data_IF_253146457900
#
_entry.id   IF_253146457900
#
_cell.length_a   1.000
_cell.length_b   1.000
_cell.length_c   1.000
_cell.angle_alpha   90.00
_cell.angle_beta   90.00
_cell.angle_gamma   90.00
#
_symmetry.space_group_name_H-M   'P 1'
#
loop_
_entity.id
_entity.type
_entity.pdbx_description
1 polymer ?
#
# COMPACT_ATOMS: atom_id res chain seq x y z
N UNK A 1 -8.17 -13.06 -4.17
CA UNK A 1 -7.99 -13.19 -5.57
C UNK A 1 -8.61 -13.65 -6.54
N UNK A 2 -9.79 -12.83 -7.06
CA UNK A 2 -11.06 -13.16 -7.51
C UNK A 2 -11.05 -13.86 -8.90
N UNK A 3 -9.96 -14.28 -9.39
CA UNK A 3 -9.89 -14.49 -10.61
C UNK A 3 -8.49 -15.34 -10.99
N UNK A 4 -8.37 -16.31 -11.96
CA UNK A 4 -7.85 -17.28 -12.54
C UNK A 4 -7.42 -17.50 -13.74
N UNK A 5 -6.24 -18.05 -13.93
CA UNK A 5 -5.56 -18.38 -15.47
C UNK A 5 -5.28 -20.16 -15.32
N UNK A 6 -6.14 -19.79 -16.73
CA UNK A 6 -6.15 -21.55 -17.16
C UNK A 6 -5.27 -21.43 -18.88
N UNK A 7 -4.30 -21.75 -19.15
CA UNK A 7 -3.66 -21.73 -20.12
C UNK A 7 -3.64 -19.64 -20.99
N UNK A 8 -4.29 -19.53 -22.05
CA UNK A 8 -4.65 -18.21 -22.54
C UNK A 8 -5.30 -17.43 -22.18
N UNK A 9 -6.59 -18.09 -21.23
CA UNK A 9 -7.50 -17.25 -20.44
C UNK A 9 -7.46 -17.42 -19.32
N UNK A 10 -8.52 -15.78 -18.84
CA UNK A 10 -8.86 -15.86 -17.15
C UNK A 10 -9.82 -15.61 -16.95
N UNK A 11 -10.91 -16.33 -16.12
CA UNK A 11 -11.64 -17.24 -15.71
C UNK A 11 -12.03 -16.07 -14.06
N UNK A 12 -13.34 -15.86 -13.83
CA UNK A 12 -13.45 -15.64 -12.53
C UNK A 12 -13.57 -16.89 -11.89
N UNK A 13 -13.03 -16.60 -10.39
CA UNK A 13 -13.41 -18.32 -9.29
C UNK A 13 -14.63 -17.76 -8.80
N UNK A 14 -15.30 -18.77 -8.26
CA UNK A 14 -16.64 -19.68 -8.39
C UNK A 14 -16.21 -20.09 -6.84
N UNK A 15 -16.03 -20.07 -5.71
CA UNK A 15 -14.59 -20.54 -4.56
C UNK A 15 -13.27 -21.07 -5.19
N UNK A 16 -13.50 -22.69 -5.60
CA UNK A 16 -12.54 -23.35 -5.63
C UNK A 16 -12.34 -23.54 -7.01
N UNK A 17 -13.29 -23.09 -7.74
CA UNK A 17 -13.20 -24.08 -9.25
C UNK A 17 -13.30 -22.45 -9.90
N UNK A 18 -13.01 -22.92 -10.88
CA UNK A 18 -13.07 -21.87 -12.19
C UNK A 18 -14.68 -21.81 -12.47
N UNK A 19 -14.88 -20.75 -12.80
CA UNK A 19 -16.45 -19.94 -12.79
C UNK A 19 -16.14 -19.55 -14.59
N UNK A 20 -17.11 -18.62 -14.15
CA UNK A 20 -17.48 -17.60 -15.55
C UNK A 20 -15.85 -17.39 -16.64
N UNK A 21 -15.95 -17.33 -17.69
CA UNK A 21 -14.70 -16.54 -18.99
C UNK A 21 -15.04 -15.39 -19.24
N UNK A 22 -13.64 -14.36 -18.77
CA UNK A 22 -13.40 -12.93 -18.69
C UNK A 22 -13.54 -12.96 -20.08
N UNK A 23 -12.36 -13.70 -20.46
CA UNK A 23 -11.70 -13.16 -21.64
C UNK A 23 -10.22 -14.14 -22.02
N UNK A 24 -9.78 -14.26 -23.32
CA UNK A 24 -8.64 -14.65 -23.71
C UNK A 24 -7.75 -14.05 -24.57
N UNK A 25 -6.43 -14.06 -23.64
CA UNK A 25 -5.20 -13.47 -24.76
C UNK A 25 -5.12 -14.18 -25.82
N UNK A 26 -4.38 -13.52 -26.62
CA UNK A 26 -3.59 -14.03 -27.97
C UNK A 26 -2.24 -14.91 -27.49
N UNK A 27 -2.02 -14.64 -26.28
CA UNK A 27 -0.44 -15.17 -25.80
C UNK A 27 -0.54 -15.23 -23.89
N UNK A 28 0.13 -16.10 -23.82
CA UNK A 28 0.19 -16.15 -21.88
C UNK A 28 0.62 -15.25 -21.71
N UNK A 29 1.60 -14.65 -21.73
CA UNK A 29 2.28 -13.62 -21.45
C UNK A 29 1.38 -12.24 -20.96
N UNK A 30 0.55 -12.26 -22.07
CA UNK A 30 -0.60 -11.14 -22.04
C UNK A 30 -1.87 -11.41 -21.31
N UNK A 31 -2.44 -12.60 -21.21
CA UNK A 31 -3.25 -12.96 -20.11
C UNK A 31 -2.44 -12.99 -18.58
N UNK A 32 -1.37 -13.10 -18.12
CA UNK A 32 -0.60 -12.75 -17.23
C UNK A 32 -0.94 -11.17 -16.71
N UNK A 33 -0.06 -10.67 -17.71
CA UNK A 33 -0.48 -9.58 -17.37
C UNK A 33 -2.13 -8.75 -17.22
N UNK A 34 -2.13 -8.72 -18.04
CA UNK A 34 -4.11 -9.32 -17.80
C UNK A 34 -4.53 -9.21 -16.46
N UNK A 35 -4.16 -10.13 -16.16
CA UNK A 35 -4.62 -11.20 -14.55
C UNK A 35 -3.84 -9.85 -13.74
N UNK A 36 -2.62 -9.54 -13.96
CA UNK A 36 -2.20 -8.91 -12.42
C UNK A 36 -2.91 -7.40 -12.16
N UNK A 37 -3.27 -6.80 -13.84
CA UNK A 37 -4.39 -5.46 -13.52
C UNK A 37 -5.60 -5.61 -13.15
N UNK A 38 -5.83 -7.04 -13.07
CA UNK A 38 -7.35 -6.63 -12.76
C UNK A 38 -7.10 -7.70 -11.12
N UNK A 39 -6.12 -7.68 -10.85
CA UNK A 39 -5.89 -7.49 -9.21
C UNK A 39 -5.22 -6.31 -8.45
N UNK A 40 -4.80 -5.41 -9.67
CA UNK A 40 -4.20 -4.35 -9.04
C UNK A 40 -5.29 -2.94 -9.10
N UNK A 41 -6.39 -3.38 -10.01
CA UNK A 41 -7.95 -2.49 -9.90
C UNK A 41 -9.06 -3.12 -8.95
N UNK A 42 -8.64 -4.62 -8.47
CA UNK A 42 -9.62 -4.94 -7.23
C UNK A 42 -9.29 -4.46 -6.13
N UNK A 43 -10.23 -3.55 -5.76
CA UNK A 43 -10.17 -2.57 -4.64
C UNK A 43 -10.09 -3.55 -3.11
N UNK A 44 -11.03 -4.72 -3.12
CA UNK A 44 -10.40 -5.44 -1.97
C UNK A 44 -8.86 -5.63 -1.52
N UNK A 45 -8.14 -5.45 -2.63
CA UNK A 45 -6.46 -5.38 -1.90
C UNK A 45 -6.00 -4.24 -0.96
N UNK A 46 -6.97 -2.75 -1.48
CA UNK A 46 -6.62 -1.44 -0.98
C UNK A 46 -7.12 -1.40 0.39
N UNK A 47 -8.30 -1.77 0.21
CA UNK A 47 -9.21 -1.81 1.65
C UNK A 47 -8.39 -2.52 2.96
N UNK A 48 -8.12 -3.52 1.95
CA UNK A 48 -7.46 -4.63 3.73
C UNK A 48 -6.06 -3.81 4.01
N UNK A 49 -5.53 -3.42 2.95
CA UNK A 49 -4.36 -2.44 3.26
C UNK A 49 -4.80 -1.66 4.49
N UNK A 50 -5.33 -0.71 3.89
CA UNK A 50 -6.07 0.53 4.21
C UNK A 50 -6.59 0.25 5.86
N UNK A 51 -7.24 -0.94 6.02
CA UNK A 51 -8.05 -1.60 7.05
C UNK A 51 -7.10 -1.80 8.30
N UNK A 52 -5.85 -2.32 7.76
CA UNK A 52 -5.04 -3.04 8.96
C UNK A 52 -4.44 -1.14 9.25
N UNK A 53 -3.82 -0.34 8.49
CA UNK A 53 -3.64 0.60 8.11
C UNK A 53 -4.66 1.78 9.67
N UNK A 54 -5.55 1.48 9.32
CA UNK A 54 -6.74 2.58 10.08
C UNK A 54 -6.73 2.06 11.50
N UNK A 55 -6.67 0.34 11.31
CA UNK A 55 -6.83 -0.64 12.77
C UNK A 55 -5.99 -0.53 13.51
N UNK A 56 -4.30 -1.07 13.15
CA UNK A 56 -3.53 -0.87 13.91
C UNK A 56 -2.75 0.80 13.96
N UNK A 57 -3.16 1.60 14.84
CA UNK A 57 -2.21 2.65 15.36
C UNK A 57 -0.81 2.31 15.38
N UNK A 58 -0.26 2.23 14.48
CA UNK A 58 1.55 2.25 14.39
C UNK A 58 1.45 3.25 14.67
N UNK A 59 1.20 3.55 15.56
CA UNK A 59 1.83 4.87 16.47
C UNK A 59 3.60 5.38 16.61
N UNK A 60 4.03 4.17 17.09
CA UNK A 60 5.42 3.79 16.48
C UNK A 60 5.84 4.27 15.19
N UNK A 61 5.13 3.55 14.18
CA UNK A 61 6.40 4.14 12.89
C UNK A 61 5.27 5.68 12.36
N UNK A 62 4.42 5.70 12.81
CA UNK A 62 3.73 7.31 12.30
C UNK A 62 4.09 7.94 13.11
N UNK A 63 5.14 8.02 14.22
CA UNK A 63 5.28 8.80 15.66
C UNK A 63 5.70 10.20 15.25
N UNK A 64 6.79 10.02 14.04
CA UNK A 64 7.46 11.07 13.61
C UNK A 64 6.90 11.73 12.08
N UNK A 65 5.38 11.40 11.09
CA UNK A 65 5.16 11.87 9.80
C UNK A 65 4.84 13.22 10.29
N UNK A 66 3.83 13.93 11.85
CA UNK A 66 3.33 15.04 12.22
C UNK A 66 5.40 16.00 12.35
N UNK A 67 6.04 15.38 12.69
CA UNK A 67 7.48 15.84 13.33
C UNK A 67 7.63 17.33 12.55
N UNK A 68 8.06 18.35 13.14
CA UNK A 68 8.24 19.79 12.72
C UNK A 68 9.44 19.36 11.71
N UNK A 69 10.59 18.56 11.71
CA UNK A 69 11.42 18.29 11.01
C UNK A 69 11.32 16.99 10.05
N UNK A 70 10.24 16.56 9.42
CA UNK A 70 9.52 16.06 8.84
C UNK A 70 10.01 16.02 7.15
N UNK A 71 10.03 17.40 7.36
CA UNK A 71 10.12 18.22 5.95
C UNK A 71 11.55 18.33 5.71
N UNK A 72 11.42 18.49 4.64
CA UNK A 72 13.44 18.81 4.37
C UNK A 72 13.66 20.70 4.40
N UNK A 73 12.66 21.15 4.04
CA UNK A 73 12.22 22.68 4.42
C UNK A 73 12.71 23.26 6.05
N UNK A 74 12.00 21.98 7.21
CA UNK A 74 12.45 22.46 8.18
C UNK A 74 13.10 21.81 9.19
N UNK A 75 14.14 21.04 8.28
CA UNK A 75 15.24 20.31 8.86
C UNK A 75 16.52 21.14 8.71
N UNK A 76 16.49 22.13 7.41
CA UNK A 76 17.21 23.02 7.43
C UNK A 76 16.99 24.32 7.87
N UNK A 77 16.06 24.96 8.65
CA UNK A 77 16.06 26.06 9.01
C UNK A 77 16.36 25.48 10.31
N UNK A 78 17.52 27.14 10.24
CA UNK A 78 18.33 27.25 11.26
C UNK A 78 17.99 27.82 13.02
N UNK A 79 16.52 28.77 12.86
CA UNK A 79 15.69 28.90 14.06
C UNK A 79 14.85 27.73 14.42
N UNK A 80 14.82 26.69 14.19
CA UNK A 80 13.78 25.84 14.34
C UNK A 80 14.87 24.71 15.52
N UNK A 81 14.78 24.86 16.73
CA UNK A 81 15.73 24.14 17.25
C UNK A 81 15.38 22.45 16.97
N UNK A 82 16.55 21.83 16.93
CA UNK A 82 16.73 20.38 16.80
C UNK A 82 15.90 19.34 18.36
N UNK A 83 15.32 18.00 17.60
CA UNK A 83 14.59 17.54 18.74
C UNK A 83 15.34 17.23 20.31
N UNK A 84 16.69 17.07 19.91
CA UNK A 84 17.37 16.68 21.20
C UNK A 84 18.13 18.31 22.24
N UNK A 85 17.67 19.27 21.33
CA UNK A 85 17.95 20.80 22.21
C UNK A 85 17.05 21.07 23.63
N UNK A 86 15.81 20.51 23.26
CA UNK A 86 15.09 20.17 24.36
C UNK A 86 15.64 19.60 25.95
N UNK A 87 16.72 19.34 25.95
CA UNK A 87 17.60 18.65 27.68
C UNK A 87 17.75 20.38 28.11
N UNK A 88 18.38 21.48 27.08
CA UNK A 88 18.93 22.31 27.99
C UNK A 88 17.60 22.90 28.73
N UNK A 89 16.26 22.96 28.20
CA UNK A 89 15.31 23.33 29.16
C UNK A 89 15.47 23.21 30.54
N UNK A 90 15.09 21.78 30.95
CA UNK A 90 15.21 21.33 31.85
C UNK A 90 15.87 21.80 33.57
N UNK A 91 16.80 22.69 32.65
CA UNK A 91 18.18 23.07 34.04
C UNK A 91 17.71 24.73 34.55
N UNK A 92 16.57 24.83 34.81
CA UNK A 92 16.50 26.28 35.20
C UNK A 92 15.40 26.59 36.39
#
# INVERSE_FOLDING_TARGET
>A
MPYKRKGKCVYKKKGKELGEKVGCSTSIDKAKKYLKALYANANESIEEVNEYFKNNQDSDYLKYDDHPLSSVDNLMDDDVPAPWDEEYKRKE
#
